data_IF_601505594885
#
_entry.id   IF_601505594885
#
_cell.length_a   1.000
_cell.length_b   1.000
_cell.length_c   1.000
_cell.angle_alpha   90.00
_cell.angle_beta   90.00
_cell.angle_gamma   90.00
#
_symmetry.space_group_name_H-M   'P 1'
#
loop_
_entity.id
_entity.type
_entity.pdbx_description
1 polymer ?
#
# COMPACT_ATOMS: atom_id res chain seq x y z
N UNK A 1 10.35 26.98 6.27
CA UNK A 1 10.63 26.05 5.66
C UNK A 1 11.78 24.99 5.62
N UNK A 2 11.28 23.67 5.73
CA UNK A 2 12.31 22.57 6.28
C UNK A 2 12.84 22.09 4.47
N UNK A 3 14.00 21.07 5.32
CA UNK A 3 14.70 20.95 3.89
C UNK A 3 13.64 19.90 3.14
N UNK A 4 12.63 19.16 3.53
CA UNK A 4 11.36 18.57 3.08
C UNK A 4 10.31 19.40 2.28
N UNK A 5 10.23 20.60 3.04
CA UNK A 5 9.13 21.40 2.13
C UNK A 5 9.85 21.94 1.15
N UNK A 6 10.99 22.05 1.15
CA UNK A 6 11.69 22.56 -0.60
C UNK A 6 11.89 21.90 -0.75
N UNK A 7 12.36 20.45 -0.99
CA UNK A 7 12.03 19.44 -1.97
C UNK A 7 10.61 18.86 -2.54
N UNK A 8 9.65 19.35 -1.56
CA UNK A 8 8.28 18.86 -1.61
C UNK A 8 7.79 20.06 -3.34
N UNK A 9 8.23 21.61 -3.05
CA UNK A 9 8.13 22.85 -3.89
C UNK A 9 8.67 22.60 -5.66
N UNK A 10 9.77 21.86 -5.20
CA UNK A 10 10.53 21.47 -6.57
C UNK A 10 10.44 20.41 -6.98
N UNK A 11 9.96 18.97 -6.51
CA UNK A 11 10.24 17.90 -7.46
C UNK A 11 8.87 17.18 -7.62
N UNK A 12 7.77 17.95 -6.78
CA UNK A 12 6.31 17.29 -7.26
C UNK A 12 5.39 17.15 -8.46
N UNK A 13 5.74 18.46 -9.42
CA UNK A 13 5.69 18.07 -10.54
C UNK A 13 6.12 17.71 -11.47
N UNK A 14 7.05 17.65 -11.14
CA UNK A 14 8.60 16.85 -11.72
C UNK A 14 8.16 15.02 -11.65
N UNK A 15 7.63 14.28 -10.56
CA UNK A 15 7.46 13.59 -10.23
C UNK A 15 5.98 12.69 -11.25
N UNK A 16 5.31 13.75 -11.96
CA UNK A 16 4.37 13.10 -12.56
C UNK A 16 4.71 13.48 -14.16
N UNK A 17 5.66 14.20 -14.80
CA UNK A 17 5.84 14.19 -16.09
C UNK A 17 7.35 14.49 -16.59
N UNK A 18 7.60 12.95 -16.68
CA UNK A 18 9.18 12.72 -17.19
C UNK A 18 9.83 13.26 -18.23
N UNK A 19 9.10 14.55 -19.06
CA UNK A 19 9.40 15.14 -20.36
C UNK A 19 10.16 16.65 -19.78
N UNK A 20 10.29 16.60 -18.45
CA UNK A 20 10.90 18.60 -17.76
C UNK A 20 11.14 18.03 -16.89
N UNK A 21 12.00 17.11 -16.42
CA UNK A 21 13.09 16.93 -15.77
C UNK A 21 14.27 17.81 -15.80
N UNK A 22 14.83 18.30 -14.17
CA UNK A 22 16.42 19.19 -14.35
C UNK A 22 17.10 17.80 -14.15
N UNK A 23 18.24 18.43 -14.80
CA UNK A 23 19.33 17.24 -14.63
C UNK A 23 19.82 17.45 -13.76
N UNK A 24 19.67 15.54 -13.32
CA UNK A 24 19.65 15.03 -12.08
C UNK A 24 18.54 14.78 -11.14
N UNK A 25 17.32 15.16 -11.46
CA UNK A 25 16.04 14.87 -11.05
C UNK A 25 15.71 13.76 -11.45
N UNK A 26 15.95 13.10 -12.79
CA UNK A 26 15.72 11.47 -13.45
C UNK A 26 16.30 10.16 -12.49
N UNK A 27 17.57 10.58 -12.05
CA UNK A 27 18.45 9.63 -11.25
C UNK A 27 17.22 9.62 -9.91
N UNK A 28 16.90 10.25 -9.26
CA UNK A 28 16.55 10.49 -8.10
C UNK A 28 15.15 10.10 -8.02
N UNK A 29 14.66 10.38 -9.28
CA UNK A 29 12.92 9.91 -9.57
C UNK A 29 13.09 8.48 -10.05
N UNK A 30 14.08 7.60 -10.57
CA UNK A 30 14.40 6.51 -11.14
C UNK A 30 14.28 5.83 -9.25
N UNK A 31 15.12 6.44 -8.72
CA UNK A 31 16.04 5.56 -7.12
C UNK A 31 14.50 5.89 -6.40
N UNK A 32 13.20 7.04 -6.57
CA UNK A 32 11.85 6.84 -5.66
C UNK A 32 11.20 5.62 -6.16
N UNK A 33 10.91 5.59 -7.52
CA UNK A 33 10.36 4.29 -8.45
C UNK A 33 10.52 3.20 -7.85
N UNK A 34 12.14 3.12 -8.22
CA UNK A 34 12.61 1.89 -7.20
C UNK A 34 11.60 1.43 -6.26
N UNK A 35 12.12 2.29 -5.13
CA UNK A 35 12.02 2.41 -3.77
C UNK A 35 10.04 2.00 -3.65
N UNK A 36 9.61 2.65 -4.18
CA UNK A 36 8.08 1.99 -3.84
C UNK A 36 7.43 0.87 -4.91
N UNK A 37 8.42 0.34 -5.63
CA UNK A 37 8.55 -1.13 -6.14
C UNK A 37 9.00 -1.91 -5.21
N UNK A 38 10.16 -1.65 -4.88
CA UNK A 38 10.13 -2.75 -3.97
C UNK A 38 9.83 -2.40 -2.25
N UNK A 39 9.13 -1.57 -1.98
CA UNK A 39 8.40 -1.74 -1.04
C UNK A 39 6.65 -2.57 -1.68
N UNK A 40 6.41 -2.24 -2.48
CA UNK A 40 5.57 -2.76 -3.05
C UNK A 40 5.54 -4.42 -2.85
N UNK A 41 6.85 -4.77 -3.65
CA UNK A 41 7.21 -6.69 -3.48
C UNK A 41 7.37 -6.86 -2.70
N UNK A 42 8.34 -6.05 -1.18
CA UNK A 42 8.59 -6.52 0.29
C UNK A 42 7.15 -6.75 0.91
N UNK A 43 6.13 -6.00 0.60
CA UNK A 43 4.80 -5.97 1.47
C UNK A 43 4.19 -7.15 0.62
N UNK A 44 4.09 -8.02 -0.51
CA UNK A 44 3.64 -9.11 -0.54
C UNK A 44 3.85 -10.31 -0.27
N UNK A 45 5.33 -9.95 -0.38
CA UNK A 45 6.98 -11.10 0.15
C UNK A 45 6.20 -11.35 1.92
N UNK A 46 5.87 -9.93 2.56
CA UNK A 46 5.50 -10.52 3.96
C UNK A 46 4.42 -10.49 4.50
N UNK A 47 3.12 -10.17 3.27
CA UNK A 47 2.17 -11.00 3.45
C UNK A 47 1.84 -12.12 3.33
N UNK A 48 2.35 -13.11 2.50
CA UNK A 48 2.50 -13.96 2.63
C UNK A 48 3.25 -14.99 3.86
N UNK A 49 4.20 -14.40 4.03
CA UNK A 49 5.02 -14.90 5.46
C UNK A 49 4.12 -15.12 6.57
N UNK A 50 3.11 -13.74 6.65
CA UNK A 50 2.17 -13.41 7.68
C UNK A 50 1.29 -14.38 7.42
N UNK A 51 0.96 -15.07 6.60
CA UNK A 51 -0.27 -16.44 6.40
C UNK A 51 0.21 -17.75 6.73
N UNK A 52 1.95 -17.66 6.62
CA UNK A 52 2.73 -18.81 7.17
C UNK A 52 2.75 -19.17 8.37
N UNK A 53 2.92 -17.51 8.70
CA UNK A 53 3.86 -17.84 10.46
C UNK A 53 2.10 -17.68 11.31
N UNK A 54 1.02 -17.22 10.86
CA UNK A 54 0.00 -16.83 11.59
C UNK A 54 -1.19 -18.52 11.53
N UNK A 55 -0.45 -19.53 11.00
CA UNK A 55 -1.02 -20.86 10.58
C UNK A 55 -2.14 -20.65 9.73
N UNK A 56 -2.69 -19.62 8.96
CA UNK A 56 -3.93 -19.35 8.33
C UNK A 56 -4.18 -20.63 7.31
N UNK A 57 -3.29 -20.72 6.96
CA UNK A 57 -2.78 -22.36 6.10
C UNK A 57 -2.84 -23.57 6.71
N UNK A 58 -3.04 -23.97 8.02
CA UNK A 58 -3.30 -24.70 8.76
C UNK A 58 -4.51 -25.24 9.39
N UNK A 59 -5.29 -23.93 9.82
CA UNK A 59 -6.57 -23.90 10.21
C UNK A 59 -7.95 -24.01 9.12
N UNK A 60 -7.46 -24.67 8.17
CA UNK A 60 -8.37 -24.64 6.79
C UNK A 60 -10.10 -25.87 7.11
N UNK A 61 -10.35 -25.84 8.37
CA UNK A 61 -11.40 -26.79 8.80
C UNK A 61 -12.61 -26.01 9.54
N UNK A 62 -12.46 -25.08 9.98
CA UNK A 62 -14.21 -24.73 10.33
C UNK A 62 -14.93 -23.90 9.57
N UNK A 63 -15.00 -24.14 8.80
CA UNK A 63 -16.18 -23.12 7.70
C UNK A 63 -17.21 -22.89 8.84
N UNK A 64 -17.13 -22.19 9.07
CA UNK A 64 -18.75 -20.91 9.71
C UNK A 64 -19.12 -20.60 8.64
N UNK A 65 -20.31 -20.95 8.46
CA UNK A 65 -21.03 -20.71 6.80
C UNK A 65 -21.86 -19.36 7.30
N UNK A 66 -21.41 -18.10 7.30
CA UNK A 66 -21.72 -16.95 7.56
C UNK A 66 -22.07 -16.12 6.76
N UNK A 67 -24.19 -16.98 5.86
CA UNK A 67 -24.67 -16.01 4.99
C UNK A 67 -25.01 -14.51 5.04
N UNK A 68 -24.13 -13.95 5.80
CA UNK A 68 -24.24 -12.27 6.08
C UNK A 68 -22.87 -11.88 5.81
N UNK A 69 -22.54 -10.88 4.96
CA UNK A 69 -21.41 -10.14 3.88
C UNK A 69 -21.53 -8.85 5.34
N UNK A 70 -20.97 -9.48 6.52
CA UNK A 70 -20.56 -8.32 7.50
C UNK A 70 -19.11 -8.40 7.72
N UNK A 71 -18.35 -7.44 7.80
CA UNK A 71 -16.97 -7.21 8.58
C UNK A 71 -17.02 -7.66 9.79
N UNK A 72 -16.16 -8.54 10.33
CA UNK A 72 -16.03 -9.04 11.81
C UNK A 72 -16.58 -10.24 12.15
N UNK A 73 -16.70 -11.23 10.77
CA UNK A 73 -17.69 -12.17 10.85
C UNK A 73 -17.23 -13.61 10.52
N UNK A 74 -16.59 -13.13 9.57
CA UNK A 74 -15.50 -14.11 8.56
C UNK A 74 -14.39 -14.23 8.65
N UNK A 75 -14.03 -15.14 9.40
CA UNK A 75 -12.73 -15.88 9.88
C UNK A 75 -11.58 -15.38 9.27
N UNK A 76 -11.60 -16.01 7.36
CA UNK A 76 -11.05 -15.61 6.39
C UNK A 76 -10.86 -14.27 6.01
N UNK A 77 -11.38 -13.11 6.01
CA UNK A 77 -11.50 -11.35 6.59
C UNK A 77 -10.30 -11.38 7.38
N UNK A 78 -10.60 -11.62 8.40
CA UNK A 78 -9.41 -11.49 9.51
C UNK A 78 -8.47 -12.09 9.47
N UNK A 79 -8.15 -12.93 9.02
CA UNK A 79 -7.05 -13.54 8.47
C UNK A 79 -5.88 -12.58 7.07
N UNK A 80 -6.92 -12.33 6.17
CA UNK A 80 -6.55 -11.17 5.63
C UNK A 80 -5.54 -9.93 5.88
N UNK A 81 -6.59 -9.49 7.04
CA UNK A 81 -6.51 -8.07 7.95
C UNK A 81 -5.44 -8.50 9.00
N UNK A 82 -4.97 -9.82 9.26
CA UNK A 82 -3.87 -9.99 10.11
C UNK A 82 -2.77 -10.06 9.79
N UNK A 83 -2.97 -11.15 8.49
CA UNK A 83 -1.60 -10.89 7.41
C UNK A 83 -1.03 -9.62 6.68
N UNK A 84 -1.95 -8.60 6.54
CA UNK A 84 -1.42 -7.30 6.75
C UNK A 84 -0.86 -6.47 7.34
N UNK A 85 -2.01 -6.87 8.76
CA UNK A 85 -0.92 -5.63 10.04
C UNK A 85 0.66 -6.97 10.34
N UNK A 86 0.53 -7.92 10.35
CA UNK A 86 1.70 -8.88 10.15
C UNK A 86 3.03 -8.70 9.02
N UNK A 87 2.79 -7.94 7.66
CA UNK A 87 3.48 -7.71 7.10
C UNK A 87 4.03 -6.15 7.28
N UNK A 88 3.38 -5.53 7.84
CA UNK A 88 3.67 -3.61 8.27
C UNK A 88 4.00 -3.97 9.33
N UNK A 89 4.26 -4.98 10.41
CA UNK A 89 4.90 -4.81 11.33
C UNK A 89 6.30 -5.61 10.88
N UNK A 90 6.13 -6.20 10.43
CA UNK A 90 7.43 -6.87 9.73
C UNK A 90 8.35 -5.54 8.93
N UNK A 91 7.80 -5.32 8.17
CA UNK A 91 8.35 -4.08 7.42
C UNK A 91 9.15 -2.88 7.94
N UNK A 92 8.11 -2.43 9.02
CA UNK A 92 8.66 -0.98 9.50
C UNK A 92 9.15 -1.28 10.94
N UNK A 93 8.79 -2.14 11.74
CA UNK A 93 8.90 -2.44 13.04
C UNK A 93 10.46 -2.56 13.49
N UNK A 94 11.57 -3.22 12.79
CA UNK A 94 12.59 -2.80 13.05
C UNK A 94 13.79 -1.19 12.56
N UNK A 95 12.86 -0.31 12.90
CA UNK A 95 13.55 0.95 12.43
C UNK A 95 14.99 1.09 13.05
N UNK A 96 15.47 0.65 14.38
CA UNK A 96 16.52 0.89 15.02
C UNK A 96 17.62 -0.44 14.96
N UNK A 97 17.53 -1.41 14.22
CA UNK A 97 18.15 -1.98 13.35
C UNK A 97 19.14 -1.68 12.75
N UNK A 98 20.62 -1.35 13.07
CA UNK A 98 21.62 -0.75 11.61
C UNK A 98 21.60 -1.86 10.52
N UNK A 99 21.16 -3.09 10.53
CA UNK A 99 21.39 -4.24 9.35
C UNK A 99 20.03 -3.56 9.28
N UNK A 100 20.07 -2.15 7.85
CA UNK A 100 19.10 -2.30 6.89
C UNK A 100 19.35 -3.35 5.76
N UNK A 101 17.89 -3.75 5.64
CA UNK A 101 17.96 -4.67 4.37
C UNK A 101 18.17 -4.08 2.82
N UNK A 102 19.06 -4.27 2.00
CA UNK A 102 19.74 -3.45 0.71
C UNK A 102 18.95 -2.46 0.08
N UNK A 103 17.98 -1.76 0.31
CA UNK A 103 17.15 -1.03 0.09
C UNK A 103 17.23 0.82 1.11
N UNK A 104 16.57 1.23 0.83
CA UNK A 104 16.37 2.58 1.65
C UNK A 104 14.93 2.73 2.16
N UNK A 105 15.05 1.93 3.41
CA UNK A 105 13.88 1.94 4.03
C UNK A 105 13.16 3.06 4.72
N UNK A 106 14.57 4.18 4.72
CA UNK A 106 14.03 5.54 5.16
C UNK A 106 13.34 6.61 4.09
N UNK A 107 13.26 6.17 2.59
CA UNK A 107 12.76 6.48 1.62
C UNK A 107 10.90 6.52 2.05
N UNK A 108 10.18 7.92 2.01
CA UNK A 108 8.92 7.93 2.30
C UNK A 108 7.41 7.06 0.99
N UNK A 109 8.68 7.16 0.21
CA UNK A 109 8.29 6.58 -1.03
C UNK A 109 7.74 4.57 -1.12
N UNK A 110 9.40 4.61 0.12
CA UNK A 110 9.19 2.99 0.80
C UNK A 110 8.04 2.63 1.13
N UNK A 111 7.33 3.39 2.17
CA UNK A 111 6.20 3.64 2.95
C UNK A 111 4.42 3.36 2.03
N UNK A 112 4.99 3.91 0.95
CA UNK A 112 4.32 3.66 0.21
C UNK A 112 3.42 2.53 -0.69
N UNK A 113 4.74 1.55 -0.40
CA UNK A 113 4.58 0.55 -1.17
C UNK A 113 3.76 -0.80 -0.84
N UNK A 114 2.93 -1.21 0.30
CA UNK A 114 1.35 -1.30 0.29
C UNK A 114 0.41 -0.59 -0.32
N UNK A 115 0.28 0.33 -0.37
CA UNK A 115 -0.46 0.99 -0.88
C UNK A 115 -0.39 0.85 -2.88
N UNK A 116 0.82 0.86 -3.02
CA UNK A 116 0.88 0.90 -4.34
C UNK A 116 0.43 -0.90 -4.67
N UNK A 117 0.86 -1.72 -4.22
CA UNK A 117 0.37 -3.22 -4.12
C UNK A 117 -1.23 -2.92 -3.92
N UNK A 118 -1.97 -2.69 -3.10
CA UNK A 118 -3.24 -2.64 -3.54
C UNK A 118 -4.36 -2.04 -4.80
N UNK A 119 -3.35 -0.75 -4.96
CA UNK A 119 -3.83 0.02 -6.33
C UNK A 119 -3.47 -1.17 -7.62
N UNK A 120 -2.47 -1.49 -7.45
CA UNK A 120 -2.25 -2.18 -8.33
C UNK A 120 -3.27 -3.51 -8.73
N UNK A 121 -3.39 -4.39 -7.49
CA UNK A 121 -4.46 -5.15 -7.02
C UNK A 121 -5.92 -4.60 -8.05
N UNK A 122 -6.39 -3.80 -7.76
CA UNK A 122 -7.45 -3.18 -7.61
C UNK A 122 -7.53 -2.52 -9.46
N UNK A 123 -6.65 -2.61 -9.98
CA UNK A 123 -6.55 -2.28 -11.64
C UNK A 123 -6.69 -3.16 -12.04
N UNK A 124 -6.65 -4.70 -11.80
CA UNK A 124 -6.98 -6.17 -12.07
C UNK A 124 -8.28 -6.34 -11.94
N UNK A 125 -9.17 -5.67 -11.12
CA UNK A 125 -10.44 -6.37 -10.75
C UNK A 125 -11.60 -5.51 -10.72
N UNK A 126 -12.72 -6.34 -12.03
CA UNK A 126 -13.55 -5.89 -12.04
C UNK A 126 -14.77 -4.76 -10.79
N UNK A 127 -14.47 -5.40 -9.50
CA UNK A 127 -15.14 -5.31 -8.27
C UNK A 127 -14.38 -4.83 -6.89
N UNK A 128 -13.75 -4.04 -6.98
CA UNK A 128 -13.06 -4.20 -5.34
C UNK A 128 -13.83 -4.16 -4.50
N UNK A 129 -14.70 -3.39 -4.81
CA UNK A 129 -15.41 -2.82 -3.88
C UNK A 129 -16.48 -4.23 -2.90
N UNK A 130 -16.61 -5.48 -4.12
CA UNK A 130 -16.78 -6.59 -3.51
C UNK A 130 -16.30 -7.21 -2.55
N UNK A 131 -16.60 -7.70 -1.54
CA UNK A 131 -16.16 -9.16 -0.59
C UNK A 131 -16.69 -10.41 -1.64
N UNK A 132 -15.53 -11.09 -1.70
CA UNK A 132 -16.26 -12.40 -1.25
C UNK A 132 -16.50 -13.58 -0.47
N UNK A 133 -16.76 -14.78 -0.16
CA UNK A 133 -16.68 -15.61 1.06
C UNK A 133 -15.10 -16.33 1.45
N UNK A 134 -14.02 -15.78 0.37
CA UNK A 134 -12.47 -16.57 0.98
C UNK A 134 -12.09 -15.07 1.36
N UNK A 135 -12.59 -14.49 0.41
CA UNK A 135 -11.36 -12.77 0.71
C UNK A 135 -11.97 -11.52 0.45
N UNK A 136 -12.02 -10.62 1.98
CA UNK A 136 -12.32 -9.20 1.79
C UNK A 136 -12.33 -8.45 0.63
N UNK A 137 -13.50 -7.30 0.61
CA UNK A 137 -12.46 -6.43 -0.67
C UNK A 137 -11.93 -5.51 -0.72
N UNK A 138 -10.97 -5.50 -1.59
CA UNK A 138 -9.63 -4.77 -1.83
C UNK A 138 -9.74 -3.49 -1.23
N UNK A 139 -11.15 -2.57 -1.52
CA UNK A 139 -11.44 -1.53 -0.59
C UNK A 139 -11.35 -1.81 0.98
N UNK A 140 -11.83 -2.38 1.45
CA UNK A 140 -11.79 -2.79 2.85
C UNK A 140 -10.64 -3.09 3.26
N UNK A 141 -9.80 -3.47 2.52
CA UNK A 141 -8.29 -3.85 2.75
C UNK A 141 -7.58 -2.45 3.00
N UNK A 142 -7.60 -2.18 1.46
CA UNK A 142 -7.13 -0.81 1.71
C UNK A 142 -6.82 0.48 2.44
N UNK A 143 -8.77 0.69 2.77
CA UNK A 143 -9.19 1.54 3.90
C UNK A 143 -8.39 0.95 5.43
N UNK A 144 -8.46 -0.24 5.19
CA UNK A 144 -7.52 -0.47 6.68
C UNK A 144 -6.11 -0.51 6.45
N UNK A 145 -5.18 -0.52 5.92
CA UNK A 145 -4.18 -0.40 5.71
C UNK A 145 -4.33 0.89 5.64
N UNK A 146 -4.66 2.08 5.27
CA UNK A 146 -4.15 3.24 5.38
C UNK A 146 -4.06 3.91 6.92
N UNK A 147 -5.47 3.25 7.37
CA UNK A 147 -5.04 3.83 8.91
C UNK A 147 -3.92 2.46 9.54
N UNK A 148 -3.79 1.55 9.45
CA UNK A 148 -2.62 0.75 10.01
C UNK A 148 -1.60 1.50 10.08
N UNK A 149 -0.91 1.73 8.47
CA UNK A 149 0.44 2.65 8.30
C UNK A 149 0.70 4.27 9.10
N UNK A 150 -0.50 4.81 9.50
CA UNK A 150 -0.68 5.72 10.41
C UNK A 150 0.64 5.07 12.00
N UNK A 151 0.07 4.53 12.03
CA UNK A 151 1.27 4.04 13.42
C UNK A 151 2.71 3.86 13.00
N UNK A 152 2.75 4.06 11.87
CA UNK A 152 4.48 4.09 11.51
C UNK A 152 5.13 5.25 10.94
N UNK A 153 4.17 6.03 10.61
CA UNK A 153 4.84 7.59 9.93
C UNK A 153 4.12 8.57 10.83
N UNK A 154 4.78 9.73 11.08
CA UNK A 154 4.40 10.78 11.67
C UNK A 154 3.54 11.96 10.54
N UNK A 155 2.70 12.64 11.19
CA UNK A 155 2.10 13.38 10.66
C UNK A 155 1.95 13.93 9.31
N UNK A 156 3.21 14.17 9.21
CA UNK A 156 4.15 15.10 8.03
C UNK A 156 4.23 14.07 6.86
N UNK A 157 4.66 12.93 7.23
CA UNK A 157 5.13 11.94 5.87
C UNK A 157 3.32 11.29 5.78
N UNK A 158 3.08 11.15 6.37
CA UNK A 158 1.51 10.45 6.23
C UNK A 158 0.82 11.50 5.21
N UNK A 159 0.59 12.95 5.81
CA UNK A 159 0.45 13.91 4.65
C UNK A 159 1.16 13.46 3.37
N UNK A 160 2.29 13.85 3.68
CA UNK A 160 2.86 13.57 2.09
C UNK A 160 2.32 12.25 1.56
N UNK A 161 2.54 11.16 1.60
CA UNK A 161 1.92 9.92 1.62
C UNK A 161 0.44 9.89 1.06
N UNK A 162 -0.10 10.51 1.25
CA UNK A 162 -1.59 10.51 1.08
C UNK A 162 -2.14 11.26 0.16
N UNK A 163 -0.96 12.64 -0.22
CA UNK A 163 -1.26 13.26 -1.37
C UNK A 163 -0.55 12.66 -2.31
N UNK A 164 0.73 11.84 -2.57
CA UNK A 164 1.01 10.82 -3.55
C UNK A 164 0.08 10.13 -3.50
N UNK A 165 -0.75 8.80 -2.90
CA UNK A 165 -1.87 8.43 -2.83
C UNK A 165 -3.05 8.82 -3.99
N UNK A 166 -3.09 9.91 -3.09
CA UNK A 166 -4.62 10.77 -4.38
C UNK A 166 -3.53 10.93 -5.61
N UNK A 167 -2.74 11.59 -5.64
CA UNK A 167 -1.97 11.81 -7.28
C UNK A 167 -2.50 10.48 -8.23
N UNK A 168 -1.97 9.73 -7.40
CA UNK A 168 -1.45 8.11 -8.03
C UNK A 168 -3.51 7.69 -8.94
N UNK A 169 -3.92 7.74 -7.52
CA UNK A 169 -5.56 7.25 -8.08
C UNK A 169 -6.00 8.43 -9.46
N UNK A 170 -5.93 10.18 -9.00
CA UNK A 170 -5.95 10.72 -10.03
C UNK A 170 -5.83 10.72 -11.27
N UNK A 171 -4.44 9.58 -11.57
CA UNK A 171 -3.91 9.32 -12.70
C UNK A 171 -4.49 8.35 -12.82
N UNK A 172 -4.56 7.04 -12.38
CA UNK A 172 -5.41 5.96 -13.05
C UNK A 172 -6.61 6.17 -13.63
N UNK A 173 -7.68 6.74 -12.70
CA UNK A 173 -8.71 7.55 -13.40
C UNK A 173 -8.76 7.85 -14.97
N UNK A 174 -7.59 8.83 -14.92
CA UNK A 174 -7.56 9.74 -16.26
C UNK A 174 -7.31 8.22 -17.11
N UNK A 175 -6.73 7.67 -17.38
CA UNK A 175 -5.79 6.98 -18.28
C UNK A 175 -7.20 5.80 -18.49
N UNK A 176 -7.41 5.18 -17.43
CA UNK A 176 -7.79 3.66 -18.17
C UNK A 176 -9.75 3.58 -17.56
N UNK A 177 -9.76 4.78 -16.95
CA UNK A 177 -10.98 4.21 -15.73
C UNK A 177 -11.66 2.75 -16.18
N UNK A 178 -10.54 1.83 -15.14
CA UNK A 178 -10.62 1.06 -14.99
C UNK A 178 -11.84 0.77 -13.98
N UNK A 179 -12.65 1.26 -13.39
CA UNK A 179 -13.90 1.47 -12.55
C UNK A 179 -14.76 2.35 -12.95
N UNK A 180 -14.68 2.71 -14.40
CA UNK A 180 -16.07 3.58 -14.98
C UNK A 180 -15.90 4.92 -13.83
N UNK A 181 -17.10 5.31 -13.60
CA UNK A 181 -17.61 6.89 -12.62
C UNK A 181 -17.25 6.12 -10.97
N UNK A 182 -17.19 4.82 -11.08
CA UNK A 182 -17.09 4.82 -9.40
C UNK A 182 -16.02 4.59 -8.28
N UNK A 183 -15.85 5.27 -7.32
CA UNK A 183 -14.56 5.98 -6.70
C UNK A 183 -14.62 4.45 -5.40
N UNK A 184 -13.77 3.75 -5.79
CA UNK A 184 -13.60 2.00 -4.89
C UNK A 184 -12.67 2.54 -3.88
N UNK A 185 -11.97 3.75 -3.64
CA UNK A 185 -10.91 3.89 -2.71
C UNK A 185 -11.48 5.36 -1.34
N UNK A 186 -12.78 4.92 -2.22
CA UNK A 186 -13.87 6.51 -1.52
C UNK A 186 -14.78 5.71 -0.05
#
# INVERSE_FOLDING_TARGET
MNKMERWLKQNLSALLTRHNLPSGASQVYSEEIYNGFFGATAFVIAHEIGHHFLKHTKNSHKFMQSNRRIPGFNVNHEWEFAADAFALNLMFSNKDNEKRLLFNTDSPVYFCGPVIAFLAIACGDNSPCEASESHPSIRDRYLNMMEEIKKYCGSSDYTFFNKLVSKTQSAINKKDQPWGNAVWWK
#
